data_IF_869329762845
#
_entry.id   IF_869329762845
#
_cell.length_a   1.000
_cell.length_b   1.000
_cell.length_c   1.000
_cell.angle_alpha   90.00
_cell.angle_beta   90.00
_cell.angle_gamma   90.00
#
_symmetry.space_group_name_H-M   'P 1'
#
loop_
_entity.id
_entity.type
_entity.pdbx_description
1 polymer ?
#
# COMPACT_ATOMS: atom_id res chain seq x y z
N UNK A 1 14.56 5.70 -18.10
CA UNK A 1 14.01 4.25 -16.73
C UNK A 1 15.09 3.23 -17.14
N UNK A 2 15.69 3.18 -16.22
CA UNK A 2 16.79 1.82 -16.03
C UNK A 2 15.69 0.33 -15.92
N UNK A 3 16.14 -0.67 -15.83
CA UNK A 3 15.60 -1.61 -15.35
C UNK A 3 15.38 -1.58 -13.92
N UNK A 4 16.61 -1.47 -13.09
CA UNK A 4 16.68 -1.07 -11.76
C UNK A 4 15.28 -0.14 -10.71
N UNK A 5 15.68 0.86 -11.94
CA UNK A 5 14.49 1.81 -11.23
C UNK A 5 12.95 1.06 -11.56
N UNK A 6 12.66 0.82 -12.82
CA UNK A 6 11.54 -0.11 -13.24
C UNK A 6 10.64 -0.93 -12.29
N UNK A 7 11.78 -1.83 -11.65
CA UNK A 7 11.93 -3.15 -10.48
C UNK A 7 11.50 -2.37 -9.09
N UNK A 8 12.41 -1.24 -8.47
CA UNK A 8 12.07 -0.36 -7.48
C UNK A 8 10.85 0.10 -7.54
N UNK A 9 10.17 0.71 -8.62
CA UNK A 9 8.81 1.38 -8.53
C UNK A 9 7.65 -0.23 -8.49
N UNK A 10 7.61 -1.04 -9.52
CA UNK A 10 7.02 -1.98 -8.93
C UNK A 10 7.24 -2.54 -7.30
N UNK A 11 8.14 -2.70 -6.76
CA UNK A 11 8.59 -3.08 -5.10
C UNK A 11 7.76 -2.06 -4.48
N UNK A 12 7.74 -0.78 -4.63
CA UNK A 12 7.40 0.31 -4.00
C UNK A 12 5.62 -0.04 -4.18
N UNK A 13 5.52 -0.07 -5.69
CA UNK A 13 3.54 0.25 -5.85
C UNK A 13 3.17 -1.11 -5.34
N UNK A 14 4.05 -2.51 -5.18
CA UNK A 14 3.31 -3.69 -4.29
C UNK A 14 3.52 -3.68 -2.43
N UNK A 15 4.11 -2.43 -2.17
CA UNK A 15 3.89 -2.09 -0.76
C UNK A 15 2.78 -1.39 -0.22
N UNK A 16 1.66 -1.77 0.27
CA UNK A 16 0.95 -0.87 0.76
C UNK A 16 1.09 0.10 1.60
N UNK A 17 2.49 0.35 2.24
CA UNK A 17 2.55 0.94 3.48
C UNK A 17 3.01 2.41 2.02
N UNK A 18 3.48 2.21 1.15
CA UNK A 18 4.16 3.36 0.24
C UNK A 18 3.39 4.07 -0.29
N UNK A 19 3.05 5.62 -0.07
CA UNK A 19 2.31 6.23 -1.02
C UNK A 19 2.81 6.45 -2.52
N UNK A 20 1.50 6.81 -2.81
CA UNK A 20 1.85 7.39 -4.17
C UNK A 20 2.70 8.51 -4.43
N UNK A 21 2.64 9.22 -3.60
CA UNK A 21 3.26 10.82 -3.68
C UNK A 21 5.09 10.78 -3.09
N UNK A 22 5.50 9.11 -2.38
CA UNK A 22 6.90 8.99 -2.43
C UNK A 22 6.93 8.35 -3.72
N UNK A 23 6.55 8.01 -4.53
CA UNK A 23 6.91 7.60 -5.75
C UNK A 23 7.28 8.23 -6.70
N UNK A 24 6.13 9.48 -6.86
CA UNK A 24 6.28 10.47 -7.28
C UNK A 24 7.25 11.14 -7.09
N UNK A 25 7.52 11.80 -5.66
CA UNK A 25 8.78 12.69 -4.96
C UNK A 25 10.43 11.89 -5.57
N UNK A 26 10.35 10.47 -5.90
CA UNK A 26 11.75 9.98 -6.29
C UNK A 26 11.78 9.89 -7.92
N UNK A 27 10.22 9.30 -8.30
CA UNK A 27 10.86 9.11 -9.76
C UNK A 27 9.92 10.10 -10.77
N UNK A 28 9.04 11.29 -9.85
CA UNK A 28 9.04 11.96 -10.82
C UNK A 28 7.49 11.63 -11.34
N UNK A 29 6.94 10.09 -11.14
CA UNK A 29 5.77 9.38 -11.57
C UNK A 29 4.35 9.63 -11.01
N UNK A 30 3.45 10.08 -11.87
CA UNK A 30 1.99 10.24 -10.84
C UNK A 30 1.91 9.13 -10.57
N UNK A 31 0.50 9.04 -10.04
CA UNK A 31 -0.41 7.63 -9.19
C UNK A 31 -1.03 7.15 -11.27
N UNK A 32 -1.27 7.57 -11.94
CA UNK A 32 -2.18 7.63 -13.41
C UNK A 32 -0.43 6.97 -13.96
N UNK A 33 0.37 7.28 -13.58
CA UNK A 33 1.62 6.62 -14.58
C UNK A 33 2.19 5.51 -13.60
N UNK A 34 2.76 5.41 -12.44
CA UNK A 34 2.62 4.22 -12.36
C UNK A 34 1.35 3.46 -12.42
N UNK A 35 0.07 3.29 -12.57
CA UNK A 35 -0.96 2.51 -12.58
C UNK A 35 -0.97 1.86 -13.91
N UNK A 36 -0.81 2.95 -14.97
CA UNK A 36 -0.26 2.48 -16.92
C UNK A 36 1.24 1.77 -16.75
N UNK A 37 1.86 1.59 -15.91
CA UNK A 37 3.20 1.11 -16.13
C UNK A 37 3.08 -0.45 -14.94
N UNK A 38 2.43 -0.51 -14.12
CA UNK A 38 2.00 -1.56 -13.49
C UNK A 38 0.93 -2.47 -14.27
N UNK A 39 0.38 -1.98 -14.73
CA UNK A 39 -0.59 -2.65 -16.23
C UNK A 39 0.15 -2.94 -17.34
N UNK A 40 1.46 -2.36 -17.91
CA UNK A 40 2.22 -3.09 -18.96
C UNK A 40 3.15 -3.97 -18.08
N UNK A 41 3.77 -4.11 -17.27
CA UNK A 41 4.84 -4.91 -16.21
C UNK A 41 3.52 -6.23 -16.20
N UNK A 42 2.56 -6.35 -15.12
CA UNK A 42 1.91 -7.09 -14.46
C UNK A 42 1.31 -7.73 -15.33
N UNK A 43 1.25 -9.39 -15.25
CA UNK A 43 0.08 -10.26 -15.62
C UNK A 43 -1.22 -9.69 -15.85
N UNK A 44 -2.65 -9.58 -16.53
CA UNK A 44 -3.79 -9.15 -16.09
C UNK A 44 -4.41 -9.52 -15.08
N UNK A 45 -4.09 -10.80 -14.15
CA UNK A 45 -4.47 -11.38 -13.17
C UNK A 45 -3.89 -10.58 -11.26
N UNK A 46 -2.30 -10.60 -11.82
CA UNK A 46 -2.23 -9.80 -10.69
C UNK A 46 -2.28 -8.41 -10.91
N UNK A 47 -2.51 -7.82 -11.43
CA UNK A 47 -2.83 -6.60 -11.78
C UNK A 47 -4.15 -5.67 -11.09
N UNK A 48 -5.26 -7.64 -11.65
CA UNK A 48 -6.55 -6.82 -10.96
C UNK A 48 -6.68 -6.95 -9.37
N UNK A 49 -5.32 -7.99 -8.76
CA UNK A 49 -5.40 -8.39 -7.46
C UNK A 49 -4.62 -6.78 -6.95
N UNK A 50 -3.96 -6.47 -7.72
CA UNK A 50 -2.94 -5.02 -6.86
C UNK A 50 -3.73 -4.26 -7.38
N UNK A 51 -4.60 -3.89 -8.06
CA UNK A 51 -6.10 -3.09 -8.49
C UNK A 51 -6.98 -2.95 -7.23
N UNK A 52 -6.96 -4.27 -6.76
CA UNK A 52 -7.76 -4.68 -5.31
C UNK A 52 -7.27 -4.21 -4.68
N UNK A 53 -6.19 -4.10 -3.73
CA UNK A 53 -5.51 -4.25 -2.95
C UNK A 53 -5.17 -2.04 -2.98
N UNK A 54 -5.25 -1.81 -3.57
CA UNK A 54 -5.07 -0.41 -3.80
C UNK A 54 -6.22 0.28 -3.38
N UNK A 55 -7.68 -0.15 -4.00
CA UNK A 55 -8.77 0.39 -3.94
C UNK A 55 -9.06 0.10 -2.78
N UNK A 56 -8.94 -1.26 -2.29
CA UNK A 56 -9.40 -1.52 -0.92
C UNK A 56 -8.44 -0.73 0.47
N UNK A 57 -7.78 0.07 -0.34
CA UNK A 57 -6.82 -0.14 0.96
C UNK A 57 -6.46 1.88 1.15
N UNK A 58 -8.32 2.49 0.92
CA UNK A 58 -8.31 3.52 1.37
C UNK A 58 -8.95 3.79 1.98
N UNK A 59 -8.64 3.52 3.45
CA UNK A 59 -9.20 4.05 4.82
C UNK A 59 -7.95 4.40 5.89
N UNK A 60 -6.48 3.97 5.51
CA UNK A 60 -5.77 4.85 6.79
C UNK A 60 -4.23 5.41 5.99
N UNK A 61 -4.48 5.85 4.79
CA UNK A 61 -3.41 6.60 4.22
C UNK A 61 -3.72 8.21 4.34
N UNK A 62 -4.81 8.82 5.32
CA UNK A 62 -4.56 9.96 5.02
C UNK A 62 -3.89 10.52 6.68
N UNK A 63 -2.99 11.03 7.00
CA UNK A 63 -2.86 11.50 8.15
C UNK A 63 -4.29 12.39 8.31
N UNK A 64 -4.55 12.87 7.63
CA UNK A 64 -6.02 13.99 7.76
C UNK A 64 -7.40 12.96 8.10
N UNK A 65 -7.71 11.91 8.01
CA UNK A 65 -8.60 11.21 8.24
C UNK A 65 -8.29 10.36 10.09
N UNK A 66 -7.36 10.82 10.76
CA UNK A 66 -7.57 10.49 12.08
C UNK A 66 -8.46 11.58 12.89
N UNK A 67 -8.91 11.00 13.63
CA UNK A 67 -9.64 12.19 14.66
C UNK A 67 -8.80 12.92 16.00
N UNK A 68 -8.47 13.89 16.32
CA UNK A 68 -6.94 14.52 16.90
C UNK A 68 -7.83 14.09 18.38
N UNK A 69 -8.84 13.70 19.08
CA UNK A 69 -8.94 13.19 20.07
C UNK A 69 -8.32 11.69 20.26
N UNK A 70 -7.77 11.15 19.50
CA UNK A 70 -7.21 9.61 19.63
C UNK A 70 -5.94 9.81 19.50
N UNK A 71 -5.53 9.80 21.02
CA UNK A 71 -4.32 10.22 21.70
C UNK A 71 -3.70 8.42 21.58
N UNK A 72 -4.48 7.50 21.96
CA UNK A 72 -4.29 6.24 22.38
C UNK A 72 -4.00 5.44 20.77
N UNK A 73 -2.64 5.08 21.12
CA UNK A 73 -1.46 4.29 19.87
C UNK A 73 -2.40 2.96 19.97
N UNK A 74 -3.07 1.81 20.93
CA UNK A 74 -3.93 0.90 20.74
C UNK A 74 -4.97 0.88 21.84
N UNK A 75 -5.67 -0.09 21.32
CA UNK A 75 -7.46 -0.40 21.90
C UNK A 75 -7.27 -1.16 22.83
N UNK A 76 -7.59 -0.79 24.17
CA UNK A 76 -7.75 -1.52 25.94
C UNK A 76 -7.59 -3.26 25.44
N UNK A 77 -8.86 -3.18 24.87
CA UNK A 77 -8.90 -4.58 24.44
C UNK A 77 -8.13 -5.76 23.58
N UNK A 78 -7.01 -4.51 22.95
CA UNK A 78 -5.43 -5.19 21.85
C UNK A 78 -4.57 -6.35 22.67
N UNK A 79 -4.93 -7.16 23.02
CA UNK A 79 -4.17 -8.50 23.30
C UNK A 79 -2.54 -8.30 22.48
N UNK A 80 -1.69 -8.59 22.89
CA UNK A 80 -0.51 -8.73 22.13
C UNK A 80 -0.60 -10.08 21.38
N UNK A 81 -0.19 -10.10 20.25
CA UNK A 81 -0.55 -11.23 19.44
C UNK A 81 0.91 -12.02 19.43
N UNK A 82 0.89 -12.48 20.60
CA UNK A 82 1.77 -13.83 20.85
C UNK A 82 1.82 -15.34 19.53
N UNK A 83 2.50 -14.91 19.14
CA UNK A 83 2.02 -16.54 18.56
C UNK A 83 0.87 -16.55 17.51
N UNK A 84 0.75 -15.86 16.79
CA UNK A 84 -0.45 -16.04 15.61
C UNK A 84 -0.97 -17.54 15.38
N UNK A 85 -1.69 -18.05 16.60
CA UNK A 85 -2.51 -19.48 16.08
C UNK A 85 -4.15 -19.34 16.20
N UNK A 86 -4.54 -18.83 15.07
CA UNK A 86 -5.89 -18.55 14.85
C UNK A 86 -6.42 -19.85 15.14
N UNK A 87 -7.22 -19.84 16.49
CA UNK A 87 -8.12 -20.87 16.97
C UNK A 87 -9.23 -20.58 15.80
N UNK A 88 -9.88 -21.40 14.75
CA UNK A 88 -10.79 -21.12 13.96
C UNK A 88 -12.20 -21.40 14.98
N UNK A 89 -13.29 -20.48 15.01
CA UNK A 89 -14.63 -21.06 15.58
C UNK A 89 -15.32 -20.87 14.22
#
# INVERSE_FOLDING_TARGET
MTERELDRIIEMAWEDRTPFEAIEAQFKLSEADVIKLMRRELKPNSFKLWRKRVNSGTSSKHLKKRNDNITRFKSARQKSISNNKISKR
#
